data_IF_277916172601
#
_entry.id   IF_277916172601
#
_cell.length_a   1.000
_cell.length_b   1.000
_cell.length_c   1.000
_cell.angle_alpha   90.00
_cell.angle_beta   90.00
_cell.angle_gamma   90.00
#
_symmetry.space_group_name_H-M   'P 1'
#
loop_
_entity.id
_entity.type
_entity.pdbx_description
1 polymer ?
#
# COMPACT_ATOMS: atom_id res chain seq x y z
N UNK A 1 72.83 28.37 -55.65
CA UNK A 1 72.26 29.18 -56.59
C UNK A 1 70.97 29.57 -57.12
N UNK A 2 70.49 30.48 -56.90
CA UNK A 2 69.12 31.38 -57.43
C UNK A 2 68.07 31.10 -56.28
N UNK A 3 67.17 32.55 -55.99
CA UNK A 3 66.31 33.39 -55.51
C UNK A 3 64.81 32.99 -56.06
N UNK A 4 64.05 33.12 -55.31
CA UNK A 4 62.61 34.37 -55.56
C UNK A 4 61.66 33.26 -55.29
N UNK A 5 60.17 33.85 -55.19
CA UNK A 5 59.62 35.01 -54.24
C UNK A 5 58.25 34.33 -53.85
N UNK A 6 58.18 35.27 -53.10
CA UNK A 6 56.53 35.42 -52.38
C UNK A 6 55.51 36.24 -53.47
N UNK A 7 54.41 35.72 -53.41
CA UNK A 7 53.30 36.32 -53.87
C UNK A 7 51.86 36.53 -53.47
N UNK A 8 51.38 37.58 -52.64
CA UNK A 8 50.11 38.18 -51.91
C UNK A 8 49.21 37.73 -52.76
N UNK A 9 47.92 37.52 -52.27
CA UNK A 9 47.03 37.72 -52.76
C UNK A 9 45.74 37.47 -51.59
N UNK A 10 45.22 38.46 -50.00
CA UNK A 10 43.90 39.28 -50.09
C UNK A 10 42.39 38.44 -49.47
N UNK A 11 42.71 39.17 -48.48
CA UNK A 11 40.71 39.02 -48.27
C UNK A 11 39.55 38.45 -48.05
N UNK A 12 39.24 37.88 -46.97
CA UNK A 12 38.29 38.71 -46.23
C UNK A 12 38.12 38.21 -45.09
N UNK A 13 37.65 39.61 -43.92
CA UNK A 13 37.37 39.29 -42.44
C UNK A 13 35.69 38.33 -42.49
N UNK A 14 35.56 37.89 -41.60
CA UNK A 14 33.76 37.84 -41.23
C UNK A 14 33.13 38.75 -40.75
N UNK A 15 31.69 38.87 -41.28
CA UNK A 15 31.43 39.96 -40.40
C UNK A 15 30.90 39.87 -39.08
N UNK A 16 30.89 41.19 -38.33
CA UNK A 16 30.68 41.24 -37.16
C UNK A 16 29.08 41.42 -37.18
N UNK A 17 28.27 40.78 -36.51
CA UNK A 17 26.51 41.00 -36.83
C UNK A 17 25.71 40.22 -35.20
N UNK A 18 25.42 40.89 -34.33
CA UNK A 18 24.19 40.87 -33.60
C UNK A 18 24.14 39.96 -31.91
N UNK A 19 24.38 40.53 -31.36
CA UNK A 19 24.12 40.12 -29.67
C UNK A 19 22.96 39.38 -29.74
N UNK A 20 22.51 38.25 -29.30
CA UNK A 20 21.39 37.89 -29.29
C UNK A 20 21.38 37.52 -27.70
N UNK A 21 20.53 37.98 -26.74
CA UNK A 21 20.99 37.22 -25.92
C UNK A 21 20.11 36.38 -25.24
N UNK A 22 21.33 35.21 -25.25
CA UNK A 22 20.68 34.09 -24.88
C UNK A 22 20.07 33.63 -23.71
N UNK A 23 18.82 34.43 -23.06
CA UNK A 23 17.64 34.05 -21.71
C UNK A 23 18.34 32.73 -21.46
N UNK A 24 19.09 32.14 -20.58
CA UNK A 24 18.66 30.86 -19.69
C UNK A 24 17.56 30.51 -19.30
N UNK A 25 17.38 29.56 -20.45
CA UNK A 25 16.12 28.34 -19.97
C UNK A 25 16.65 28.24 -18.13
N UNK A 26 16.03 28.66 -17.42
CA UNK A 26 15.74 28.36 -16.09
C UNK A 26 14.41 27.42 -16.31
N UNK A 27 14.79 25.66 -16.46
CA UNK A 27 13.71 24.44 -16.39
C UNK A 27 13.12 24.85 -15.27
N UNK A 28 11.99 25.62 -15.06
CA UNK A 28 11.05 25.96 -13.95
C UNK A 28 11.20 24.35 -13.64
N UNK A 29 11.25 24.15 -12.27
CA UNK A 29 10.89 22.73 -12.21
C UNK A 29 9.24 23.01 -11.73
N UNK A 30 8.72 21.88 -12.69
CA UNK A 30 7.17 21.79 -11.86
C UNK A 30 7.37 21.17 -10.96
N UNK A 31 6.47 21.39 -10.11
CA UNK A 31 5.74 19.86 -8.85
C UNK A 31 6.54 19.15 -8.91
N UNK A 32 7.26 18.83 -8.24
CA UNK A 32 7.75 17.10 -8.06
C UNK A 32 6.36 16.23 -7.71
N UNK A 33 5.92 15.20 -9.00
CA UNK A 33 4.92 14.90 -8.52
C UNK A 33 5.35 14.08 -7.37
N UNK A 34 4.11 14.35 -6.18
CA UNK A 34 4.52 13.30 -5.15
C UNK A 34 4.69 12.18 -5.91
N UNK A 35 5.00 11.23 -5.11
CA UNK A 35 4.83 9.34 -5.75
C UNK A 35 3.40 9.57 -5.32
N UNK A 36 2.68 8.75 -5.84
CA UNK A 36 1.22 8.58 -5.45
C UNK A 36 1.60 7.48 -4.36
N UNK A 37 0.31 8.12 -3.64
CA UNK A 37 0.03 7.52 -1.78
C UNK A 37 -1.00 7.62 -1.51
N UNK A 38 -1.65 6.34 -1.12
CA UNK A 38 -3.14 6.06 -1.09
C UNK A 38 -3.40 6.53 0.41
N UNK A 39 -2.56 6.37 1.52
CA UNK A 39 -2.17 6.93 2.58
C UNK A 39 -2.34 8.39 2.81
N UNK A 40 -2.70 9.42 1.70
CA UNK A 40 -2.27 10.29 1.71
C UNK A 40 -3.44 10.88 1.02
N UNK A 41 -4.47 10.26 0.37
CA UNK A 41 -5.48 10.59 -0.14
C UNK A 41 -6.51 11.43 0.61
N UNK A 42 -7.05 11.99 0.51
CA UNK A 42 -8.72 12.34 1.17
C UNK A 42 -9.98 11.19 1.03
N UNK A 43 -10.50 10.88 1.88
CA UNK A 43 -11.40 9.94 1.70
C UNK A 43 -12.38 9.91 0.56
N UNK A 44 -12.60 11.05 0.01
CA UNK A 44 -13.63 11.00 -0.98
C UNK A 44 -12.59 11.22 -2.35
N UNK A 45 -10.91 11.20 -2.63
CA UNK A 45 -10.21 11.19 -3.86
C UNK A 45 -10.29 9.50 -3.89
N UNK A 46 -10.08 8.98 -2.37
CA UNK A 46 -9.67 7.33 -2.71
C UNK A 46 -11.16 6.70 -3.05
N UNK A 47 -12.24 7.08 -2.56
CA UNK A 47 -13.72 6.66 -3.34
C UNK A 47 -13.78 6.97 -4.28
N UNK A 48 -13.75 8.00 -4.89
CA UNK A 48 -13.76 8.21 -6.55
C UNK A 48 -13.25 7.69 -7.31
N UNK A 49 -11.73 7.62 -7.09
CA UNK A 49 -10.84 7.00 -7.49
C UNK A 49 -11.10 5.34 -7.83
N UNK A 50 -10.95 4.73 -6.87
CA UNK A 50 -11.45 3.21 -6.45
C UNK A 50 -12.74 3.14 -7.59
N UNK A 51 -13.46 4.11 -7.48
CA UNK A 51 -14.89 3.88 -8.38
C UNK A 51 -14.52 4.00 -10.16
N UNK A 52 -13.13 4.70 -10.16
CA UNK A 52 -12.88 4.84 -11.68
C UNK A 52 -12.86 3.74 -12.56
N UNK A 53 -12.39 4.39 -13.54
CA UNK A 53 -11.71 3.56 -14.79
C UNK A 53 -10.19 3.56 -14.26
N UNK A 54 -9.36 3.72 -13.57
CA UNK A 54 -8.02 3.95 -12.98
C UNK A 54 -7.82 2.59 -12.86
N UNK A 55 -6.41 2.16 -13.02
CA UNK A 55 -6.05 0.23 -12.74
C UNK A 55 -5.44 0.40 -11.28
N UNK A 56 -5.17 1.19 -10.01
CA UNK A 56 -5.04 1.58 -8.59
C UNK A 56 -6.11 2.53 -8.10
N UNK A 57 -6.37 2.79 -7.25
CA UNK A 57 -6.32 1.71 -6.23
C UNK A 57 -7.31 0.60 -6.42
N UNK A 58 -7.50 -0.60 -6.28
CA UNK A 58 -8.03 -1.82 -6.38
C UNK A 58 -9.02 -2.26 -5.03
N UNK A 59 -9.16 -3.64 -4.92
CA UNK A 59 -9.90 -4.50 -4.05
C UNK A 59 -8.80 -4.63 -3.24
N UNK A 60 -7.46 -4.81 -3.17
CA UNK A 60 -6.20 -5.22 -2.55
C UNK A 60 -6.15 -3.53 -1.47
N UNK A 61 -6.23 -2.80 -2.30
CA UNK A 61 -6.05 -1.34 -1.53
C UNK A 61 -7.28 -1.02 -0.75
N UNK A 62 -8.64 -1.53 -1.39
CA UNK A 62 -9.86 -1.23 -0.24
C UNK A 62 -9.66 -2.08 0.71
N UNK A 63 -9.30 -3.38 0.69
CA UNK A 63 -9.16 -3.94 2.42
C UNK A 63 -8.18 -3.41 2.83
N UNK A 64 -7.31 -3.23 2.36
CA UNK A 64 -6.11 -2.14 3.45
C UNK A 64 -6.63 -1.06 3.74
N UNK A 65 -7.05 -0.40 2.91
CA UNK A 65 -7.96 0.62 4.15
C UNK A 65 -8.89 0.57 4.57
N UNK A 66 -9.54 -0.55 4.70
CA UNK A 66 -10.74 -1.02 5.79
C UNK A 66 -10.16 -1.53 6.84
N UNK A 67 -8.94 -2.17 6.96
CA UNK A 67 -8.16 -2.86 7.82
C UNK A 67 -7.32 -1.67 8.85
N UNK A 68 -7.12 -0.22 7.95
CA UNK A 68 -6.73 0.62 8.66
C UNK A 68 -7.87 1.76 9.39
N UNK A 69 -8.60 1.10 8.99
CA UNK A 69 -9.97 1.89 9.54
C UNK A 69 -10.41 1.35 10.63
N UNK A 70 -10.85 -0.33 10.41
CA UNK A 70 -11.05 -0.98 11.70
C UNK A 70 -10.15 -0.88 12.92
N UNK A 71 -8.43 -0.59 12.98
CA UNK A 71 -7.88 -0.94 13.76
C UNK A 71 -7.97 0.61 14.43
N UNK A 72 -8.00 1.87 14.00
CA UNK A 72 -8.41 2.94 13.95
C UNK A 72 -9.68 3.20 15.10
N UNK A 73 -10.66 2.28 14.37
CA UNK A 73 -11.69 2.45 15.60
C UNK A 73 -11.40 1.35 17.04
N UNK A 74 -10.99 0.25 17.09
CA UNK A 74 -10.52 -0.28 17.72
C UNK A 74 -9.33 0.41 18.99
N UNK A 75 -8.57 1.23 18.26
CA UNK A 75 -7.46 2.14 18.86
C UNK A 75 -8.45 3.20 19.69
N UNK A 76 -9.80 3.83 19.19
CA UNK A 76 -10.27 4.91 19.11
C UNK A 76 -10.79 4.36 20.78
N UNK A 77 -11.54 2.95 21.05
CA UNK A 77 -12.31 2.55 22.49
C UNK A 77 -11.13 2.29 23.30
N UNK A 78 -10.07 1.74 22.69
CA UNK A 78 -8.80 1.71 23.76
C UNK A 78 -8.35 3.31 24.43
N UNK A 79 -8.12 3.99 23.85
CA UNK A 79 -7.65 5.84 23.78
C UNK A 79 -8.59 6.34 25.13
N UNK A 80 -10.40 5.60 24.61
CA UNK A 80 -11.16 6.59 25.38
C UNK A 80 -11.17 5.86 27.16
N UNK A 81 -10.85 4.56 27.19
CA UNK A 81 -10.76 3.60 28.38
C UNK A 81 -9.56 4.21 29.35
N UNK A 82 -8.39 4.72 28.42
CA UNK A 82 -6.80 5.26 29.44
C UNK A 82 -7.57 6.17 30.49
N UNK A 83 -7.08 6.44 31.68
CA UNK A 83 -7.50 7.35 32.64
C UNK A 83 -8.39 6.57 33.54
N UNK A 84 -9.19 6.03 33.23
CA UNK A 84 -10.43 5.88 33.93
C UNK A 84 -9.91 5.16 34.98
N UNK A 85 -10.48 6.03 35.91
CA UNK A 85 -10.27 4.70 37.51
C UNK A 85 -11.11 2.91 37.60
N UNK A 86 -12.31 3.17 37.00
CA UNK A 86 -12.90 1.57 36.89
C UNK A 86 -11.99 0.47 36.17
N UNK A 87 -11.02 1.27 34.87
CA UNK A 87 -10.44 0.24 34.08
C UNK A 87 -8.85 0.39 34.85
N UNK A 88 -8.78 0.84 36.28
CA UNK A 88 -6.88 0.86 36.62
C UNK A 88 -6.42 -0.42 35.99
N UNK A 89 -7.02 -1.62 36.58
CA UNK A 89 -6.07 -3.07 36.29
C UNK A 89 -5.75 -3.26 34.77
N UNK A 90 -6.52 -2.48 33.85
CA UNK A 90 -6.71 -2.65 32.90
C UNK A 90 -5.63 -1.91 31.77
N UNK A 91 -4.96 -0.55 32.69
CA UNK A 91 -4.28 0.49 31.95
C UNK A 91 -2.83 -0.36 30.89
N UNK A 92 -2.05 -0.85 31.77
CA UNK A 92 -1.16 -1.86 31.09
C UNK A 92 -1.60 -2.24 29.57
N UNK A 93 -2.23 -3.25 29.59
CA UNK A 93 -3.26 -3.46 28.29
C UNK A 93 -3.65 -2.80 27.04
N UNK A 94 -4.38 -1.19 27.88
CA UNK A 94 -5.10 -0.45 26.90
C UNK A 94 -4.00 0.27 26.35
N UNK A 95 -2.76 0.81 27.16
CA UNK A 95 -1.32 1.54 26.61
C UNK A 95 -0.94 0.54 25.73
N UNK A 96 -0.86 -0.73 25.80
CA UNK A 96 0.23 -1.53 24.44
C UNK A 96 -1.10 -1.58 23.42
N UNK A 97 -2.18 -1.94 23.58
CA UNK A 97 -3.64 -1.75 22.50
C UNK A 97 -3.96 -0.68 21.65
N UNK A 98 -3.72 0.96 22.56
CA UNK A 98 -3.46 2.30 21.52
C UNK A 98 -1.74 1.77 20.75
N UNK A 99 -0.71 1.46 21.12
CA UNK A 99 0.12 1.57 20.21
C UNK A 99 0.36 0.34 19.13
N UNK A 100 -0.10 -0.31 19.56
CA UNK A 100 -0.68 -1.70 19.01
C UNK A 100 -1.27 -1.22 17.33
N UNK A 101 -2.45 -1.45 17.64
CA UNK A 101 -3.77 -0.90 16.67
C UNK A 101 -3.31 0.49 16.13
N UNK A 102 -2.03 1.56 16.64
CA UNK A 102 -1.91 2.77 16.12
C UNK A 102 -0.76 2.11 14.72
N UNK A 103 0.23 0.76 15.09
CA UNK A 103 1.12 0.46 14.50
C UNK A 103 0.27 -0.13 13.31
N UNK A 104 -0.51 -0.94 13.70
CA UNK A 104 -1.45 -1.90 12.79
C UNK A 104 -2.14 -1.39 11.36
N UNK A 105 -2.77 -0.15 11.88
CA UNK A 105 -3.10 0.94 10.95
C UNK A 105 -2.45 1.64 10.16
N UNK A 106 -1.42 2.13 10.40
CA UNK A 106 -0.27 2.68 9.87
C UNK A 106 0.34 1.82 8.88
N UNK A 107 0.45 0.34 9.08
CA UNK A 107 0.87 -0.79 8.54
C UNK A 107 0.25 -1.32 7.28
N UNK A 108 -1.50 -1.43 7.91
CA UNK A 108 -2.56 -1.63 6.32
C UNK A 108 -2.28 -0.71 5.63
N UNK A 109 -2.07 1.10 5.69
CA UNK A 109 -1.53 1.74 4.95
C UNK A 109 -0.90 2.19 3.56
N UNK A 110 0.14 1.32 4.68
CA UNK A 110 1.64 1.06 4.09
C UNK A 110 1.23 -0.18 2.60
N UNK A 111 0.51 -0.75 3.40
CA UNK A 111 0.26 -2.08 2.20
C UNK A 111 -0.89 -1.95 1.07
N UNK A 112 -1.21 -0.97 1.42
CA UNK A 112 -2.69 -0.41 0.14
C UNK A 112 -1.72 0.42 -0.40
N UNK A 113 -0.26 1.26 -0.65
CA UNK A 113 0.46 1.66 -1.49
C UNK A 113 1.81 0.08 -1.75
N UNK A 114 1.67 -0.59 -1.29
CA UNK A 114 2.53 -1.52 -1.52
C UNK A 114 1.98 -3.03 -3.00
N UNK A 115 0.50 -3.13 -2.26
CA UNK A 115 -0.62 -3.45 -3.12
C UNK A 115 -0.77 -3.05 -4.14
N UNK A 116 -0.90 -1.80 -4.69
CA UNK A 116 -0.90 -0.77 -5.87
C UNK A 116 0.23 -1.22 -6.83
N UNK A 117 1.61 -0.99 -6.13
CA UNK A 117 2.56 -1.36 -7.11
C UNK A 117 2.80 -2.16 -7.20
N UNK A 118 3.16 -3.31 -6.50
CA UNK A 118 3.08 -4.96 -6.81
C UNK A 118 1.81 -5.68 -7.85
N UNK A 119 0.53 -4.76 -7.89
CA UNK A 119 0.02 -5.41 -8.98
C UNK A 119 -0.03 -4.39 -10.38
N UNK A 120 0.94 -3.39 -10.24
CA UNK A 120 1.31 -2.65 -11.41
C UNK A 120 2.30 -3.45 -12.12
N UNK A 121 3.75 -3.69 -11.66
CA UNK A 121 4.33 -4.39 -11.73
C UNK A 121 4.00 -6.24 -12.36
N UNK A 122 3.02 -6.94 -12.14
CA UNK A 122 2.15 -7.82 -12.11
C UNK A 122 1.28 -7.40 -13.80
N UNK A 123 0.35 -5.81 -13.98
CA UNK A 123 -0.37 -6.01 -14.88
C UNK A 123 0.94 -5.53 -15.95
N UNK A 124 2.26 -4.79 -15.80
CA UNK A 124 3.26 -4.73 -16.87
C UNK A 124 3.67 -6.04 -17.65
N UNK A 125 4.23 -6.99 -16.51
CA UNK A 125 4.00 -8.25 -16.84
C UNK A 125 3.17 -9.51 -18.03
N UNK A 126 2.29 -9.23 -17.70
CA UNK A 126 1.33 -9.68 -18.54
C UNK A 126 1.03 -8.94 -19.85
N UNK A 127 1.04 -7.66 -19.41
CA UNK A 127 0.73 -7.00 -20.39
C UNK A 127 1.80 -7.03 -22.23
N UNK A 128 2.87 -7.85 -21.64
CA UNK A 128 4.02 -8.17 -22.67
C UNK A 128 3.45 -9.34 -23.99
N UNK A 129 4.09 -9.41 -25.75
CA UNK A 129 3.61 -9.84 -26.08
C UNK A 129 3.72 -11.44 -26.13
N UNK A 130 2.84 -12.23 -26.23
CA UNK A 130 3.08 -13.77 -25.65
C UNK A 130 4.31 -14.44 -26.20
N UNK A 131 4.71 -13.92 -27.12
CA UNK A 131 6.11 -14.51 -27.66
C UNK A 131 7.10 -14.07 -27.28
N UNK A 132 7.27 -12.96 -26.22
CA UNK A 132 8.58 -12.23 -25.34
C UNK A 132 9.31 -13.68 -24.45
N UNK A 133 10.41 -13.61 -24.71
CA UNK A 133 11.05 -15.40 -24.05
C UNK A 133 10.78 -15.19 -22.71
N UNK A 134 10.95 -14.43 -21.71
CA UNK A 134 10.86 -14.23 -20.23
C UNK A 134 9.44 -13.76 -20.09
N UNK A 135 8.78 -13.94 -20.23
CA UNK A 135 7.33 -13.32 -20.19
C UNK A 135 6.69 -14.48 -18.92
N UNK A 136 6.48 -15.47 -19.55
CA UNK A 136 6.42 -16.59 -18.32
C UNK A 136 6.75 -16.05 -16.93
N UNK A 137 8.68 -16.36 -16.64
CA UNK A 137 9.06 -16.01 -15.70
C UNK A 137 8.96 -14.46 -14.83
N UNK A 138 8.63 -13.27 -15.50
CA UNK A 138 8.01 -11.88 -15.44
C UNK A 138 7.38 -12.25 -14.65
N UNK A 139 5.82 -12.96 -15.83
CA UNK A 139 4.52 -12.97 -14.96
C UNK A 139 4.40 -13.91 -13.40
N UNK A 140 5.63 -14.63 -13.68
CA UNK A 140 5.62 -15.83 -12.08
C UNK A 140 5.99 -14.80 -10.89
N UNK A 141 7.16 -13.51 -11.50
CA UNK A 141 8.06 -13.10 -10.49
C UNK A 141 6.79 -11.96 -9.83
N UNK A 142 6.08 -11.18 -11.09
CA UNK A 142 5.59 -10.32 -10.88
C UNK A 142 3.81 -11.10 -9.41
N UNK A 143 3.82 -12.32 -9.99
CA UNK A 143 1.99 -12.78 -9.35
C UNK A 143 2.95 -12.92 -7.56
N UNK A 144 4.02 -12.99 -7.51
CA UNK A 144 5.12 -13.34 -6.20
C UNK A 144 5.19 -12.08 -5.45
N UNK A 145 5.25 -10.78 -6.21
CA UNK A 145 5.03 -9.76 -5.34
C UNK A 145 3.82 -9.35 -5.33
N UNK A 146 2.30 -9.48 -6.32
CA UNK A 146 1.44 -9.11 -6.21
C UNK A 146 0.36 -9.93 -5.12
N UNK A 147 1.20 -11.38 -4.89
CA UNK A 147 0.88 -12.15 -3.41
C UNK A 147 1.56 -11.41 -1.52
N UNK A 148 2.13 -10.61 -1.95
CA UNK A 148 2.71 -10.62 -1.23
C UNK A 148 2.19 -9.05 -0.04
N UNK A 149 1.37 -8.59 -0.36
CA UNK A 149 0.43 -7.06 0.27
C UNK A 149 -0.39 -7.67 0.98
N UNK A 150 -0.99 -8.47 0.91
CA UNK A 150 -2.39 -8.93 1.07
C UNK A 150 -2.13 -10.16 1.88
N UNK A 151 -0.85 -10.58 1.95
CA UNK A 151 -0.63 -11.93 2.42
C UNK A 151 0.02 -11.07 4.35
N UNK A 152 0.85 -10.19 4.28
CA UNK A 152 0.91 -9.31 5.05
C UNK A 152 -0.06 -8.61 5.83
N UNK A 153 -1.39 -8.17 5.00
CA UNK A 153 -2.67 -7.73 5.86
C UNK A 153 -3.28 -8.66 6.23
N UNK A 154 -3.40 -10.14 5.99
CA UNK A 154 -3.63 -11.40 7.05
C UNK A 154 -2.96 -11.32 8.30
N UNK A 155 -1.87 -11.44 8.12
CA UNK A 155 -1.12 -11.64 9.49
C UNK A 155 -0.92 -10.30 10.16
N UNK A 156 -1.26 -8.68 9.54
CA UNK A 156 -1.60 -7.57 10.57
C UNK A 156 -2.89 -7.86 11.25
N UNK A 157 -3.72 -8.47 9.90
CA UNK A 157 -5.17 -8.72 10.30
C UNK A 157 -5.13 -9.47 11.80
N UNK A 158 -4.76 -10.66 11.57
CA UNK A 158 -4.66 -11.55 13.04
C UNK A 158 -4.18 -10.94 13.88
N UNK A 159 -3.38 -10.82 14.30
CA UNK A 159 -2.99 -9.72 15.36
C UNK A 159 -3.40 -8.74 15.71
N UNK A 160 -3.96 -7.93 15.21
CA UNK A 160 -5.07 -6.50 15.49
C UNK A 160 -6.22 -7.51 16.04
N UNK A 161 -7.19 -8.53 15.26
CA UNK A 161 -7.92 -9.19 15.65
C UNK A 161 -7.25 -9.68 17.24
N UNK A 162 -6.20 -10.08 17.69
CA UNK A 162 -6.21 -10.27 18.94
C UNK A 162 -6.20 -9.43 19.96
N UNK A 163 -5.60 -8.54 19.30
CA UNK A 163 -5.99 -6.88 20.13
C UNK A 163 -7.25 -6.54 20.34
N UNK A 164 -8.10 -6.30 19.11
CA UNK A 164 -9.84 -6.22 19.53
C UNK A 164 -10.03 -7.11 20.48
N UNK A 165 -10.16 -8.52 20.52
CA UNK A 165 -10.68 -9.72 21.06
C UNK A 165 -10.35 -8.60 22.68
N UNK A 166 -8.85 -8.65 22.85
CA UNK A 166 -8.46 -8.06 24.39
C UNK A 166 -9.31 -6.86 24.96
N UNK A 167 -9.63 -6.22 23.80
CA UNK A 167 -10.49 -5.03 24.61
C UNK A 167 -12.20 -5.30 25.34
N UNK A 168 -12.66 -6.25 24.65
CA UNK A 168 -13.97 -6.80 25.37
C UNK A 168 -14.13 -7.15 26.66
N UNK A 169 -14.76 -6.39 27.28
CA UNK A 169 -14.97 -6.40 29.35
C UNK A 169 -13.79 -5.37 29.68
N UNK A 170 -12.93 -5.14 29.05
CA UNK A 170 -11.40 -4.66 29.45
C UNK A 170 -11.49 -3.36 29.19
N UNK A 171 -12.28 -2.90 28.44
CA UNK A 171 -12.54 -1.05 27.88
C UNK A 171 -13.43 -0.58 28.34
N UNK A 172 -13.84 0.74 28.28
CA UNK A 172 -14.85 1.70 28.04
C UNK A 172 -16.18 0.96 27.81
N UNK A 173 -17.11 0.22 28.84
CA UNK A 173 -18.25 -0.10 28.16
C UNK A 173 -19.22 0.15 27.42
N UNK A 174 -19.26 1.56 27.63
CA UNK A 174 -19.86 2.60 26.53
C UNK A 174 -19.29 2.75 24.93
N UNK A 175 -18.16 2.30 24.74
CA UNK A 175 -18.06 1.68 23.26
C UNK A 175 -17.86 0.43 22.76
N UNK A 176 -18.62 -0.10 23.43
CA UNK A 176 -18.74 -1.80 23.09
C UNK A 176 -19.19 -1.70 21.49
N UNK A 177 -20.28 -0.88 20.93
CA UNK A 177 -20.56 -1.23 19.89
C UNK A 177 -19.61 -0.70 18.83
N UNK A 178 -18.62 0.64 18.97
CA UNK A 178 -17.73 0.88 18.53
C UNK A 178 -16.71 -0.21 18.06
N UNK A 179 -16.37 -1.74 18.97
CA UNK A 179 -15.40 -2.25 19.40
C UNK A 179 -15.98 -3.52 18.49
N UNK A 180 -17.41 -3.77 18.15
CA UNK A 180 -17.86 -4.47 17.38
C UNK A 180 -18.13 -4.12 15.84
N UNK A 181 -18.51 -2.35 15.50
CA UNK A 181 -17.61 -2.13 14.75
C UNK A 181 -16.44 -2.31 13.65
N UNK A 182 -15.42 -2.41 14.76
CA UNK A 182 -13.94 -2.51 14.46
C UNK A 182 -13.38 -3.77 13.67
N UNK A 183 -14.32 -4.54 14.76
CA UNK A 183 -14.04 -6.19 14.90
C UNK A 183 -14.68 -6.98 13.35
N UNK A 184 -16.34 -6.42 13.13
CA UNK A 184 -16.31 -6.69 12.02
C UNK A 184 -16.01 -6.03 10.81
N UNK A 185 -15.29 -4.76 10.60
CA UNK A 185 -14.66 -4.37 9.64
C UNK A 185 -13.44 -4.65 8.97
N UNK A 186 -12.71 -5.58 10.24
CA UNK A 186 -11.00 -6.02 10.21
C UNK A 186 -11.17 -7.44 9.80
N UNK A 187 -12.38 -8.42 10.08
CA UNK A 187 -12.77 -9.57 9.48
C UNK A 187 -13.35 -9.39 8.11
N UNK A 188 -14.09 -8.19 7.37
CA UNK A 188 -14.24 -8.03 6.20
C UNK A 188 -13.13 -7.68 5.23
N UNK A 189 -12.14 -6.98 5.96
CA UNK A 189 -10.73 -6.71 5.64
C UNK A 189 -9.93 -8.04 5.34
N UNK A 190 -10.02 -8.85 6.24
CA UNK A 190 -9.36 -10.05 5.53
C UNK A 190 -9.41 -10.83 5.09
N UNK A 191 -11.04 -10.82 4.65
CA UNK A 191 -11.77 -11.50 3.93
C UNK A 191 -11.30 -11.00 2.62
N UNK A 192 -11.24 -9.46 2.39
CA UNK A 192 -10.84 -8.75 0.71
C UNK A 192 -9.36 -9.28 1.03
N UNK A 193 -8.56 -9.50 1.72
CA UNK A 193 -7.32 -9.78 1.56
C UNK A 193 -6.98 -11.11 0.99
N UNK A 194 -7.54 -12.11 1.85
CA UNK A 194 -7.44 -13.32 1.04
C UNK A 194 -7.97 -13.89 -0.09
N UNK A 195 -9.46 -12.76 -0.82
CA UNK A 195 -10.09 -13.28 -2.12
C UNK A 195 -8.50 -12.06 -2.54
N UNK A 196 -8.21 -11.51 -2.36
CA UNK A 196 -7.39 -10.87 -3.31
C UNK A 196 -5.40 -11.97 -3.52
N UNK A 197 -5.40 -12.29 -2.38
CA UNK A 197 -4.33 -13.99 -2.51
C UNK A 197 -4.69 -14.70 -3.65
N UNK A 198 -6.03 -15.24 -3.40
CA UNK A 198 -6.82 -16.07 -4.40
C UNK A 198 -6.97 -15.72 -5.89
N UNK A 199 -6.63 -14.50 -6.08
CA UNK A 199 -7.12 -14.28 -7.13
C UNK A 199 -5.82 -14.23 -7.89
N UNK A 200 -4.18 -13.98 -7.24
CA UNK A 200 -3.30 -14.68 -8.13
C UNK A 200 -2.44 -16.09 -7.74
N UNK A 201 -3.64 -16.94 -7.54
CA UNK A 201 -2.47 -18.20 -6.97
C UNK A 201 -2.61 -19.15 -8.21
N UNK A 202 -2.87 -18.79 -9.07
CA UNK A 202 -3.32 -19.96 -10.37
C UNK A 202 -1.95 -19.52 -11.02
N UNK A 203 -1.26 -18.01 -10.73
CA UNK A 203 -0.07 -17.65 -11.35
C UNK A 203 1.28 -18.26 -10.72
N UNK A 204 0.91 -18.66 -9.44
CA UNK A 204 2.26 -19.40 -8.47
C UNK A 204 2.28 -21.14 -9.13
N UNK A 205 3.68 -21.18 -9.02
CA UNK A 205 4.32 -22.85 -9.30
C UNK A 205 3.49 -23.70 -7.87
N UNK A 206 3.23 -24.72 -7.99
CA UNK A 206 2.27 -25.44 -7.57
C UNK A 206 2.68 -25.85 -6.02
N UNK A 207 4.07 -25.88 -6.03
CA UNK A 207 4.40 -25.73 -4.39
C UNK A 207 4.22 -24.72 -3.44
N UNK A 208 4.34 -23.27 -4.19
CA UNK A 208 3.90 -22.35 -3.56
C UNK A 208 2.40 -21.65 -3.05
N UNK A 209 1.52 -22.01 -4.71
CA UNK A 209 0.39 -22.23 -4.45
C UNK A 209 -0.06 -22.32 -3.02
N UNK A 210 -0.10 -24.31 -2.93
CA UNK A 210 -0.80 -24.84 -1.60
C UNK A 210 0.09 -24.29 -0.68
N UNK A 211 1.32 -23.53 -0.45
CA UNK A 211 1.48 -22.86 0.84
C UNK A 211 0.90 -21.97 1.04
N UNK A 212 1.36 -21.06 0.33
CA UNK A 212 -0.04 -19.31 0.03
C UNK A 212 -1.02 -19.49 0.61
N UNK A 213 -2.11 -20.29 -0.22
CA UNK A 213 -3.27 -20.73 -0.12
C UNK A 213 -3.63 -21.51 1.38
N UNK A 214 -2.99 -22.25 2.09
CA UNK A 214 -2.99 -22.79 3.43
C UNK A 214 -2.65 -21.51 4.61
N UNK A 215 -1.26 -20.52 4.23
CA UNK A 215 -0.91 -19.62 5.48
C UNK A 215 -1.52 -18.62 5.16
N UNK A 216 -2.61 -18.32 4.17
CA UNK A 216 -3.90 -17.34 4.06
C UNK A 216 -4.74 -18.11 4.54
N UNK A 217 -5.22 -19.28 5.10
CA UNK A 217 -6.35 -19.61 5.51
C UNK A 217 -6.02 -19.45 7.09
N UNK A 218 -5.06 -20.03 7.23
CA UNK A 218 -5.02 -20.02 8.71
C UNK A 218 -5.30 -18.41 9.15
N UNK A 219 -4.37 -17.85 8.57
CA UNK A 219 -4.31 -16.42 9.28
C UNK A 219 -5.83 -15.60 9.21
N UNK A 220 -6.99 -15.90 8.28
CA UNK A 220 -8.09 -15.69 8.20
C UNK A 220 -9.00 -16.41 9.08
N UNK A 221 -8.50 -17.65 9.46
CA UNK A 221 -9.80 -18.63 10.17
C UNK A 221 -8.82 -17.65 11.81
N UNK A 222 -7.94 -17.90 11.64
CA UNK A 222 -7.97 -17.06 13.41
C UNK A 222 -8.05 -15.85 13.45
N UNK A 223 -8.04 -14.60 12.44
CA UNK A 223 -8.84 -13.50 12.48
C UNK A 223 -10.08 -13.50 12.87
N UNK A 224 -11.18 -14.24 12.28
CA UNK A 224 -12.50 -14.10 12.59
C UNK A 224 -12.78 -15.39 13.61
N UNK A 225 -12.05 -16.33 14.28
CA UNK A 225 -12.35 -16.69 15.18
C UNK A 225 -12.08 -15.88 16.53
N UNK A 226 -10.98 -14.49 16.45
CA UNK A 226 -10.70 -13.93 17.60
C UNK A 226 -12.10 -12.75 17.36
N UNK A 227 -12.19 -12.14 16.41
CA UNK A 227 -12.88 -10.73 16.36
C UNK A 227 -15.04 -11.07 15.90
N UNK A 228 -15.27 -12.14 15.10
CA UNK A 228 -16.06 -12.50 15.03
C UNK A 228 -17.55 -12.76 16.45
N UNK A 229 -17.01 -13.31 17.23
CA UNK A 229 -17.87 -12.95 18.50
C UNK A 229 -18.14 -12.06 18.82
N UNK A 230 -17.49 -10.61 18.88
CA UNK A 230 -17.86 -9.72 19.28
C UNK A 230 -18.70 -9.31 18.60
N UNK A 231 -18.65 -9.25 17.33
CA UNK A 231 -19.94 -8.45 16.59
C UNK A 231 -21.50 -9.28 16.24
N UNK A 232 -21.62 -10.19 17.01
CA UNK A 232 -22.41 -11.21 17.37
C UNK A 232 -23.30 -10.54 18.92
#
# INVERSE_FOLDING_TARGET
MVRLSVSRSSANAPPRGRAFGGERFRRKGGPMHEPFSIANMTLQGFVDRLGSHSPAPGGGAASAVGGAIACAAARMVAVYSLGKKSLAEHQPMLESADRRLHKASAMFLALADEDAAAYAVLNEAMALPKDTPDRADRVQAGAHLAVAPPMAMLGVGAEAAGVIAGLDGRSNKYLRSDLCVAAAGLVGACRGAAWNVRANLSLLGEADRSRVESEAESMLARAISLAEPLAG
#
